data_IF_466263047588
#
_entry.id   IF_466263047588
#
_cell.length_a   1.000
_cell.length_b   1.000
_cell.length_c   1.000
_cell.angle_alpha   90.00
_cell.angle_beta   90.00
_cell.angle_gamma   90.00
#
_symmetry.space_group_name_H-M   'P 1'
#
loop_
_entity.id
_entity.type
_entity.pdbx_description
1 polymer ?
#
# COMPACT_ATOMS: atom_id res chain seq x y z
N UNK A 1 -36.25 -35.56 -53.09
CA UNK A 1 -37.05 -34.55 -51.50
C UNK A 1 -36.18 -35.35 -50.29
N UNK A 2 -34.83 -34.75 -50.12
CA UNK A 2 -33.60 -35.12 -48.84
C UNK A 2 -33.15 -34.08 -48.56
N UNK A 3 -33.74 -33.51 -47.41
CA UNK A 3 -33.13 -32.40 -46.71
C UNK A 3 -33.27 -31.87 -45.42
N UNK A 4 -33.56 -33.47 -44.45
CA UNK A 4 -34.11 -33.49 -43.35
C UNK A 4 -33.56 -34.56 -42.54
N UNK A 5 -32.31 -35.29 -43.11
CA UNK A 5 -31.86 -36.27 -42.16
C UNK A 5 -30.34 -35.63 -41.84
N UNK A 6 -30.05 -34.84 -42.18
CA UNK A 6 -28.44 -34.22 -41.30
C UNK A 6 -29.09 -34.05 -40.10
N UNK A 7 -29.72 -33.16 -39.52
CA UNK A 7 -29.92 -32.44 -38.39
C UNK A 7 -30.05 -33.92 -37.20
N UNK A 8 -30.61 -34.99 -37.48
CA UNK A 8 -30.70 -36.02 -36.40
C UNK A 8 -29.21 -36.43 -36.12
N UNK A 9 -28.30 -36.42 -36.92
CA UNK A 9 -26.86 -37.17 -36.28
C UNK A 9 -26.20 -35.26 -35.84
N UNK A 10 -26.34 -34.54 -36.23
CA UNK A 10 -25.63 -33.51 -35.95
C UNK A 10 -26.05 -33.19 -34.66
N UNK A 11 -27.09 -33.17 -33.72
CA UNK A 11 -27.41 -32.49 -32.46
C UNK A 11 -26.92 -33.62 -31.19
N UNK A 12 -27.31 -35.17 -31.21
CA UNK A 12 -26.69 -36.28 -30.74
C UNK A 12 -24.73 -35.91 -30.71
N UNK A 13 -24.04 -35.07 -31.69
CA UNK A 13 -22.62 -35.31 -32.28
C UNK A 13 -22.09 -34.28 -31.05
N UNK A 14 -23.23 -33.01 -31.19
CA UNK A 14 -22.88 -31.83 -30.60
C UNK A 14 -22.85 -32.38 -28.90
N UNK A 15 -24.15 -32.35 -28.51
CA UNK A 15 -23.89 -32.69 -26.68
C UNK A 15 -23.06 -34.05 -26.39
N UNK A 16 -22.37 -34.41 -27.25
CA UNK A 16 -21.16 -35.62 -26.74
C UNK A 16 -20.23 -34.96 -26.98
N UNK A 17 -19.94 -33.70 -27.90
CA UNK A 17 -18.76 -32.87 -28.00
C UNK A 17 -19.03 -32.07 -26.88
N UNK A 18 -19.84 -31.52 -26.33
CA UNK A 18 -20.05 -30.45 -25.08
C UNK A 18 -19.38 -31.25 -23.95
N UNK A 19 -19.96 -32.49 -23.76
CA UNK A 19 -19.96 -33.77 -22.42
C UNK A 19 -18.51 -33.94 -22.29
N UNK A 20 -17.67 -34.38 -23.37
CA UNK A 20 -16.54 -34.38 -23.43
C UNK A 20 -15.36 -33.27 -23.18
N UNK A 21 -16.12 -32.60 -23.59
CA UNK A 21 -14.90 -30.62 -23.01
C UNK A 21 -15.48 -30.49 -21.83
N UNK A 22 -16.65 -30.94 -20.98
CA UNK A 22 -16.90 -30.49 -19.72
C UNK A 22 -16.10 -32.24 -18.66
N UNK A 23 -15.76 -32.96 -19.22
CA UNK A 23 -14.82 -33.87 -18.53
C UNK A 23 -13.71 -33.83 -18.45
N UNK A 24 -13.11 -32.85 -19.67
CA UNK A 24 -11.58 -33.09 -19.77
C UNK A 24 -11.41 -32.24 -18.30
N UNK A 25 -9.92 -32.80 -17.79
CA UNK A 25 -9.43 -32.43 -16.35
C UNK A 25 -8.99 -30.73 -16.66
N UNK A 26 -9.93 -29.66 -15.58
CA UNK A 26 -9.14 -28.51 -15.55
C UNK A 26 -8.27 -28.36 -15.08
N UNK A 27 -6.76 -27.87 -15.58
CA UNK A 27 -5.51 -27.29 -14.58
C UNK A 27 -5.83 -28.17 -13.71
N UNK A 28 -5.26 -28.91 -12.46
CA UNK A 28 -4.86 -29.46 -11.29
C UNK A 28 -3.73 -28.63 -10.69
N UNK A 29 -4.69 -27.45 -9.81
CA UNK A 29 -3.99 -26.12 -9.24
C UNK A 29 -2.93 -27.13 -8.06
N UNK A 30 -1.49 -27.43 -8.14
CA UNK A 30 -0.78 -27.72 -6.88
C UNK A 30 -0.83 -26.79 -6.10
N UNK A 31 -1.21 -27.27 -4.60
CA UNK A 31 -0.90 -26.31 -3.39
C UNK A 31 0.44 -26.59 -3.14
N UNK A 32 0.95 -27.34 -3.33
CA UNK A 32 2.33 -27.24 -3.11
C UNK A 32 3.68 -26.21 -3.96
N UNK A 33 3.25 -25.97 -4.75
CA UNK A 33 3.99 -24.73 -5.40
C UNK A 33 3.24 -23.17 -4.59
N UNK A 34 2.55 -23.18 -3.82
CA UNK A 34 2.32 -22.19 -2.99
C UNK A 34 2.13 -22.24 -1.89
N UNK A 35 2.94 -23.42 -1.09
CA UNK A 35 3.08 -23.68 0.40
C UNK A 35 3.63 -22.78 0.78
N UNK A 36 3.36 -22.52 2.02
CA UNK A 36 4.32 -21.47 3.45
C UNK A 36 4.70 -22.03 4.60
N UNK A 37 4.21 -23.28 4.49
CA UNK A 37 5.09 -24.19 5.73
C UNK A 37 6.32 -24.49 5.46
N UNK A 38 6.81 -23.53 6.74
CA UNK A 38 8.41 -23.53 7.08
C UNK A 38 8.98 -22.14 6.64
N UNK A 39 8.15 -21.26 6.22
CA UNK A 39 8.42 -20.24 5.79
C UNK A 39 8.35 -18.97 7.63
N UNK A 40 9.60 -18.81 7.88
CA UNK A 40 10.00 -17.98 9.35
C UNK A 40 9.82 -16.49 8.79
N UNK A 41 8.97 -16.11 9.42
CA UNK A 41 8.64 -14.32 8.36
C UNK A 41 9.49 -13.54 10.44
N UNK A 42 10.39 -12.88 9.92
CA UNK A 42 11.05 -12.21 11.11
C UNK A 42 10.76 -10.64 10.72
N UNK A 43 10.22 -9.99 11.70
CA UNK A 43 9.31 -8.52 11.23
C UNK A 43 10.50 -7.49 11.63
N UNK A 44 11.41 -7.88 12.58
CA UNK A 44 12.52 -6.91 13.15
C UNK A 44 13.66 -6.41 12.03
N UNK A 45 13.28 -5.59 11.65
CA UNK A 45 14.37 -4.71 10.81
C UNK A 45 15.19 -4.43 11.56
N UNK A 46 16.64 -4.83 11.23
CA UNK A 46 17.98 -4.67 11.51
C UNK A 46 18.19 -3.51 10.56
N UNK A 47 19.06 -2.31 11.11
CA UNK A 47 19.14 -0.98 10.33
C UNK A 47 20.44 -1.65 9.43
N UNK A 48 20.25 -2.24 8.29
CA UNK A 48 20.83 -2.59 7.07
C UNK A 48 20.88 -1.81 5.72
N UNK A 49 21.30 -0.07 6.26
CA UNK A 49 21.21 0.89 5.33
C UNK A 49 22.04 0.49 4.06
N UNK A 50 21.64 0.17 2.86
CA UNK A 50 22.05 0.15 1.92
C UNK A 50 23.46 0.52 1.32
N UNK A 51 24.50 -0.38 0.89
CA UNK A 51 25.46 0.31 -0.30
C UNK A 51 25.45 -0.78 -1.13
N UNK A 52 25.20 -0.14 -2.08
CA UNK A 52 25.07 -1.38 -3.27
C UNK A 52 26.17 -0.87 -4.46
N UNK A 53 27.46 -1.21 -3.82
CA UNK A 53 28.53 -1.11 -5.12
C UNK A 53 28.41 -2.54 -6.05
N UNK A 54 28.02 -2.50 -7.38
CA UNK A 54 28.17 -3.53 -7.90
C UNK A 54 29.65 -3.67 -8.19
N UNK A 55 29.93 -5.36 -7.74
CA UNK A 55 30.96 -5.79 -8.40
C UNK A 55 30.74 -7.28 -9.24
N UNK A 56 31.13 -7.64 -10.21
CA UNK A 56 31.26 -9.05 -10.83
C UNK A 56 32.16 -10.06 -10.27
N UNK A 57 31.30 -10.86 -9.28
CA UNK A 57 32.03 -12.12 -8.54
C UNK A 57 32.01 -13.38 -9.11
N UNK A 58 32.97 -14.22 -9.76
CA UNK A 58 33.05 -15.36 -10.33
C UNK A 58 32.35 -16.45 -9.24
N UNK A 59 31.69 -17.00 -9.64
CA UNK A 59 31.15 -18.18 -9.23
C UNK A 59 31.87 -19.44 -9.04
N UNK A 60 32.56 -19.72 -7.66
CA UNK A 60 33.16 -21.11 -7.34
C UNK A 60 31.94 -21.33 -6.72
N UNK A 61 31.37 -22.84 -7.03
CA UNK A 61 30.46 -23.48 -6.60
C UNK A 61 31.30 -24.52 -5.55
N UNK A 62 31.52 -23.86 -4.15
CA UNK A 62 31.56 -25.28 -2.81
C UNK A 62 30.11 -25.23 -2.44
N UNK A 63 29.39 -26.52 -2.54
CA UNK A 63 28.27 -27.04 -1.56
C UNK A 63 28.14 -27.16 -0.06
N UNK A 64 28.21 -25.68 0.83
CA UNK A 64 27.89 -25.89 2.01
C UNK A 64 26.17 -26.05 2.25
N UNK A 65 26.06 -27.09 3.47
CA UNK A 65 24.78 -27.29 4.49
C UNK A 65 24.29 -25.86 4.09
N UNK A 66 22.92 -26.09 3.59
CA UNK A 66 21.91 -24.10 3.37
C UNK A 66 21.21 -24.47 4.55
N UNK A 67 21.95 -23.26 5.11
CA UNK A 67 20.80 -22.75 6.23
C UNK A 67 19.83 -22.04 5.71
N UNK A 68 18.15 -22.25 5.91
CA UNK A 68 17.26 -21.67 5.26
C UNK A 68 17.39 -20.67 5.26
N UNK A 69 17.31 -19.96 3.37
CA UNK A 69 17.38 -19.22 3.13
C UNK A 69 16.00 -18.01 2.83
N UNK A 70 16.20 -17.34 4.34
CA UNK A 70 15.45 -16.26 5.03
C UNK A 70 15.26 -15.42 3.75
N UNK A 71 14.14 -15.29 3.16
CA UNK A 71 13.76 -14.58 2.36
C UNK A 71 12.99 -13.34 2.33
N UNK A 72 13.55 -12.06 3.10
CA UNK A 72 12.66 -11.00 3.30
C UNK A 72 12.60 -9.83 1.78
N UNK A 73 11.25 -9.53 1.67
CA UNK A 73 10.82 -8.56 0.94
C UNK A 73 11.43 -7.04 1.23
N UNK A 74 12.25 -7.03 0.35
CA UNK A 74 12.76 -6.06 -0.18
C UNK A 74 11.87 -4.85 -0.32
N UNK A 75 11.37 -4.02 0.46
CA UNK A 75 10.56 -2.83 -0.02
C UNK A 75 10.69 -1.87 -0.47
N UNK A 76 11.98 -1.95 -0.29
CA UNK A 76 12.70 -0.33 -0.37
C UNK A 76 12.36 0.82 -0.82
N UNK A 77 12.33 2.13 -1.16
CA UNK A 77 11.55 3.04 -1.38
C UNK A 77 10.14 2.94 -2.22
N UNK A 78 9.49 2.14 -2.28
CA UNK A 78 8.52 1.90 -3.10
C UNK A 78 7.14 2.12 -2.58
N UNK A 79 6.18 2.72 -3.01
CA UNK A 79 4.68 2.62 -2.38
C UNK A 79 4.28 2.20 -1.84
N UNK A 80 4.46 0.98 -1.47
CA UNK A 80 4.19 0.26 -0.71
C UNK A 80 5.43 0.07 0.20
N UNK A 81 6.15 0.36 -0.14
CA UNK A 81 7.09 0.93 1.41
C UNK A 81 6.93 1.73 2.31
N UNK A 82 6.01 2.96 1.81
CA UNK A 82 5.80 3.78 1.92
C UNK A 82 4.67 4.22 3.21
N UNK A 83 3.83 2.87 2.41
CA UNK A 83 2.15 2.85 3.01
C UNK A 83 2.67 2.05 4.38
N UNK A 84 3.40 0.70 4.12
CA UNK A 84 4.38 -0.43 5.48
C UNK A 84 4.51 0.97 6.70
N UNK A 85 5.57 1.60 6.16
CA UNK A 85 6.42 2.55 6.73
C UNK A 85 5.31 3.18 7.93
N UNK A 86 4.32 3.98 7.41
CA UNK A 86 3.80 4.91 8.14
C UNK A 86 2.58 3.91 8.72
N UNK A 87 2.18 3.03 8.19
CA UNK A 87 1.01 2.05 8.90
C UNK A 87 1.75 1.18 10.18
N UNK A 88 3.19 0.93 10.19
CA UNK A 88 4.04 0.49 11.13
C UNK A 88 4.42 1.65 12.24
N UNK A 89 4.89 3.09 11.82
CA UNK A 89 4.82 3.87 12.62
C UNK A 89 3.08 4.41 13.58
N UNK A 90 1.77 4.25 12.95
CA UNK A 90 0.46 4.35 13.47
C UNK A 90 0.35 3.47 14.36
N UNK A 91 0.58 1.97 13.89
CA UNK A 91 -0.18 1.09 14.88
C UNK A 91 0.69 -0.01 15.02
N UNK A 92 2.03 -0.55 14.63
CA UNK A 92 2.79 -1.26 14.02
C UNK A 92 2.53 -2.36 13.25
N UNK A 93 1.25 -1.64 12.35
CA UNK A 93 0.60 -2.89 11.56
C UNK A 93 -0.78 -3.60 11.86
N UNK A 94 -1.37 -3.04 12.71
CA UNK A 94 -2.16 -3.41 13.63
C UNK A 94 -3.81 -2.49 12.99
N UNK A 95 -4.54 -3.55 12.08
CA UNK A 95 -5.64 -3.57 11.28
C UNK A 95 -7.03 -3.36 12.58
N UNK A 96 -6.87 -3.67 13.68
CA UNK A 96 -7.57 -4.05 14.34
C UNK A 96 -7.93 -3.07 15.46
N UNK A 97 -6.72 -2.13 15.83
CA UNK A 97 -6.60 -1.39 16.74
C UNK A 97 -7.09 -0.14 16.52
N UNK A 98 -7.87 0.37 18.07
CA UNK A 98 -8.30 1.80 18.16
C UNK A 98 -7.35 2.11 19.43
N UNK A 99 -6.83 3.41 19.33
CA UNK A 99 -6.36 4.12 19.99
C UNK A 99 -7.34 4.84 21.16
N UNK A 100 -6.53 5.46 22.48
CA UNK A 100 -7.41 6.50 23.20
C UNK A 100 -7.96 7.41 22.61
N UNK A 101 -8.36 8.25 21.32
CA UNK A 101 -8.74 8.87 21.08
C UNK A 101 -9.66 8.97 19.95
N UNK A 102 -9.99 6.96 19.76
CA UNK A 102 -10.79 6.52 18.56
C UNK A 102 -10.13 6.70 17.45
N UNK A 103 -9.08 6.77 16.63
CA UNK A 103 -8.62 6.60 15.81
C UNK A 103 -8.32 5.20 15.39
N UNK A 104 -8.78 4.16 14.33
CA UNK A 104 -8.86 3.34 13.71
C UNK A 104 -7.70 2.43 12.95
N UNK A 105 -7.27 1.46 12.97
CA UNK A 105 -6.77 0.71 12.74
C UNK A 105 -5.07 0.94 12.04
N UNK A 106 -4.67 0.39 11.12
CA UNK A 106 -3.72 -0.25 10.60
C UNK A 106 -3.00 1.64 10.60
N UNK A 107 -4.04 2.24 9.79
CA UNK A 107 -3.12 3.49 9.18
C UNK A 107 -4.20 4.86 10.81
N UNK A 108 -4.96 4.39 11.65
CA UNK A 108 -4.95 5.26 12.58
C UNK A 108 -6.00 6.68 12.04
N UNK A 109 -7.18 5.48 11.32
CA UNK A 109 -8.11 6.66 10.48
C UNK A 109 -9.00 7.49 12.06
N UNK A 110 -9.49 8.76 11.91
CA UNK A 110 -10.10 9.27 12.25
C UNK A 110 -11.74 9.32 10.99
N UNK A 111 -12.77 9.57 12.51
CA UNK A 111 -14.29 8.96 11.81
C UNK A 111 -14.82 9.83 10.88
N UNK A 112 -14.51 11.13 11.39
CA UNK A 112 -14.60 12.40 9.90
C UNK A 112 -13.73 11.79 8.96
N UNK A 113 -12.56 11.62 8.83
CA UNK A 113 -11.89 11.54 7.64
C UNK A 113 -12.15 10.51 6.57
N UNK A 114 -12.52 9.18 7.27
CA UNK A 114 -13.51 7.78 6.77
C UNK A 114 -14.60 8.39 5.90
N UNK A 115 -15.66 9.15 6.42
CA UNK A 115 -16.72 10.16 6.39
C UNK A 115 -16.42 10.77 4.75
N UNK A 116 -15.14 11.47 4.79
CA UNK A 116 -14.75 12.07 3.65
C UNK A 116 -14.45 11.27 2.48
N UNK A 117 -13.89 9.97 3.09
CA UNK A 117 -13.41 9.60 1.74
C UNK A 117 -14.69 7.72 1.44
N UNK A 118 -15.91 8.43 2.35
CA UNK A 118 -17.08 7.24 1.82
C UNK A 118 -17.56 6.24 2.76
N UNK A 119 -16.60 6.51 3.80
CA UNK A 119 -16.27 5.35 4.47
C UNK A 119 -17.51 5.62 5.83
N UNK A 120 -18.91 5.26 6.33
CA UNK A 120 -19.80 5.77 6.95
C UNK A 120 -19.75 4.55 8.50
N UNK A 121 -19.43 3.34 8.07
CA UNK A 121 -19.30 2.23 9.07
C UNK A 121 -18.04 2.19 9.98
N UNK A 122 -17.23 2.55 10.90
CA UNK A 122 -15.80 2.73 11.31
C UNK A 122 -16.51 0.85 12.19
N UNK A 123 -17.29 0.15 12.13
CA UNK A 123 -16.64 -0.97 12.93
C UNK A 123 -16.79 -2.02 11.71
N UNK A 124 -17.32 -1.97 10.35
CA UNK A 124 -17.04 -2.25 9.27
C UNK A 124 -15.81 -2.30 8.72
N UNK A 125 -15.06 -1.13 8.65
CA UNK A 125 -14.05 -0.27 8.42
C UNK A 125 -12.58 -0.92 9.17
N UNK A 126 -12.77 -1.35 10.25
CA UNK A 126 -12.16 -1.84 11.54
C UNK A 126 -11.83 -3.07 11.29
N UNK A 127 -12.50 -3.79 10.58
CA UNK A 127 -12.72 -5.57 10.63
C UNK A 127 -12.66 -5.49 9.16
N UNK A 128 -12.34 -4.74 8.39
CA UNK A 128 -12.13 -4.99 6.80
C UNK A 128 -10.27 -4.36 6.34
N UNK A 129 -9.22 -5.18 6.41
CA UNK A 129 -8.22 -4.60 5.93
C UNK A 129 -8.22 -4.39 4.85
N UNK A 130 -8.96 -4.81 3.80
CA UNK A 130 -9.10 -4.33 2.53
C UNK A 130 -8.93 -2.94 2.41
N UNK A 131 -10.21 -2.48 2.77
CA UNK A 131 -10.96 -1.14 3.24
C UNK A 131 -9.93 0.00 3.95
N UNK A 132 -9.25 -0.51 5.01
CA UNK A 132 -8.25 0.25 4.95
C UNK A 132 -6.99 0.65 3.98
N UNK A 133 -6.76 -0.49 3.46
CA UNK A 133 -5.52 0.09 2.32
C UNK A 133 -5.98 0.72 1.52
N UNK A 134 -7.47 0.35 0.93
CA UNK A 134 -7.91 1.46 -0.24
C UNK A 134 -8.34 2.74 -0.04
N UNK A 135 -8.36 3.30 1.82
CA UNK A 135 -8.85 4.22 2.65
C UNK A 135 -7.72 4.77 2.57
N UNK A 136 -6.10 4.49 3.10
CA UNK A 136 -5.19 4.71 2.86
C UNK A 136 -5.00 5.51 1.31
N UNK A 137 -5.21 5.07 0.38
CA UNK A 137 -5.17 5.48 -0.74
C UNK A 137 -6.00 6.62 -1.22
N UNK A 138 -7.24 6.50 -1.38
CA UNK A 138 -7.69 7.44 -1.03
C UNK A 138 -7.86 8.52 -0.48
N UNK A 139 -7.36 8.67 0.75
CA UNK A 139 -6.86 9.85 1.50
C UNK A 139 -5.56 10.45 0.89
N UNK A 140 -4.96 9.54 0.34
CA UNK A 140 -3.63 9.82 -0.01
C UNK A 140 -4.10 10.81 -1.52
N UNK A 141 -4.86 10.32 -2.45
CA UNK A 141 -5.37 10.93 -3.48
C UNK A 141 -5.61 12.32 -3.44
N UNK A 142 -6.41 12.73 -2.82
CA UNK A 142 -7.32 13.90 -2.05
C UNK A 142 -6.08 14.49 -1.46
N UNK A 143 -5.33 14.21 -0.36
CA UNK A 143 -4.20 15.17 -0.36
C UNK A 143 -3.37 15.68 -1.15
N UNK A 144 -3.12 14.73 -2.07
CA UNK A 144 -2.28 15.17 -3.17
C UNK A 144 -2.73 15.91 -4.03
N UNK A 145 -4.21 15.72 -3.93
CA UNK A 145 -5.28 16.85 -5.04
C UNK A 145 -5.07 18.32 -4.16
N UNK A 146 -5.33 17.94 -3.20
CA UNK A 146 -5.28 19.77 -2.30
C UNK A 146 -3.99 20.09 -2.13
N UNK A 147 -3.03 19.49 -2.47
CA UNK A 147 -1.74 20.21 -2.06
C UNK A 147 -0.92 19.98 -3.21
N UNK A 148 -1.24 19.87 -4.67
CA UNK A 148 -0.91 19.58 -5.83
C UNK A 148 -0.29 20.68 -6.09
N UNK A 149 0.17 22.09 -5.64
CA UNK A 149 0.52 23.43 -6.21
C UNK A 149 1.83 23.58 -5.37
N UNK A 150 1.31 23.34 -3.60
CA UNK A 150 2.29 23.34 -3.09
C UNK A 150 3.73 22.40 -3.23
N UNK A 151 2.92 20.69 -3.51
CA UNK A 151 4.12 19.76 -3.96
C UNK A 151 4.96 20.52 -5.27
N UNK A 152 4.39 20.97 -6.11
CA UNK A 152 4.94 21.54 -7.41
C UNK A 152 5.93 22.70 -6.97
N UNK A 153 5.73 23.20 -6.05
CA UNK A 153 6.53 24.54 -5.51
C UNK A 153 7.67 23.93 -4.71
N UNK A 154 7.20 23.18 -3.54
CA UNK A 154 8.60 23.36 -2.56
C UNK A 154 9.15 21.54 -2.30
N UNK A 155 8.43 20.65 -3.50
CA UNK A 155 9.36 19.44 -3.68
C UNK A 155 10.84 19.96 -4.28
N UNK A 156 11.68 19.46 -3.08
CA UNK A 156 13.14 19.01 -3.57
C UNK A 156 13.87 20.65 -2.74
N UNK A 157 12.98 21.43 -2.02
CA UNK A 157 13.36 22.63 -1.65
C UNK A 157 13.71 22.09 0.20
N UNK A 158 14.41 22.99 0.11
CA UNK A 158 14.84 22.70 2.38
C UNK A 158 13.60 23.86 2.77
N UNK A 159 13.30 23.25 3.72
CA UNK A 159 12.67 23.89 4.88
C UNK A 159 12.86 23.66 6.26
N UNK A 160 13.31 24.72 6.80
CA UNK A 160 13.52 24.38 8.39
C UNK A 160 14.33 23.08 9.06
N UNK A 161 15.30 23.04 7.69
CA UNK A 161 16.46 21.78 8.05
C UNK A 161 16.11 20.47 7.41
N UNK A 162 14.74 20.64 6.59
CA UNK A 162 14.17 19.36 6.18
C UNK A 162 14.06 19.27 4.81
N UNK A 163 14.71 18.27 3.65
CA UNK A 163 14.65 18.31 2.20
C UNK A 163 12.73 17.56 2.30
N UNK A 164 12.54 18.78 1.49
CA UNK A 164 10.97 18.35 1.16
C UNK A 164 10.50 17.49 -0.03
N UNK A 165 9.78 16.46 -0.13
CA UNK A 165 9.31 15.70 -0.61
C UNK A 165 7.82 15.04 -0.83
N UNK A 166 7.69 14.87 -1.81
CA UNK A 166 5.75 14.63 -1.77
C UNK A 166 5.39 13.59 -1.03
N UNK A 167 6.60 12.27 -0.93
CA UNK A 167 5.57 11.38 0.12
C UNK A 167 5.65 12.24 1.67
N UNK A 168 6.84 12.78 1.72
CA UNK A 168 7.00 13.50 3.11
C UNK A 168 5.43 14.24 3.48
N UNK A 169 5.45 15.09 2.34
CA UNK A 169 4.27 15.77 2.57
C UNK A 169 3.02 14.97 2.50
N UNK A 170 2.84 14.24 2.22
CA UNK A 170 1.25 13.02 2.09
C UNK A 170 1.26 12.23 3.13
N UNK A 171 2.58 12.03 3.73
CA UNK A 171 2.14 11.15 5.07
C UNK A 171 1.64 12.52 6.35
N UNK A 172 2.69 13.80 6.07
CA UNK A 172 2.05 14.85 7.09
C UNK A 172 1.02 15.30 6.94
N UNK A 173 0.66 15.44 5.68
CA UNK A 173 -1.16 15.18 5.55
C UNK A 173 -1.95 14.23 5.93
N UNK A 174 -1.30 13.11 6.00
CA UNK A 174 -2.40 11.68 6.93
C UNK A 174 -2.47 11.96 8.20
N UNK A 175 -1.64 12.42 9.37
CA UNK A 175 -1.33 13.03 10.34
C UNK A 175 -1.87 14.49 10.68
N UNK A 176 -1.96 15.46 10.26
CA UNK A 176 -2.49 17.02 10.71
C UNK A 176 -3.04 17.14 9.60
N UNK A 177 -3.57 16.80 8.51
CA UNK A 177 -4.41 17.52 7.41
C UNK A 177 -3.85 18.15 6.48
N UNK A 178 -4.39 18.36 5.32
CA UNK A 178 -3.64 19.01 4.07
C UNK A 178 -4.02 20.91 4.35
N UNK A 179 -4.44 20.79 5.35
CA UNK A 179 -4.07 22.56 5.87
C UNK A 179 -3.15 22.53 6.58
N UNK A 180 -2.76 21.88 7.38
CA UNK A 180 -2.02 22.24 8.67
C UNK A 180 -0.05 22.16 7.38
N UNK A 181 -0.41 21.24 6.78
CA UNK A 181 0.86 21.31 5.59
C UNK A 181 1.01 22.15 4.82
N UNK A 182 -0.30 22.72 4.07
CA UNK A 182 -0.46 23.93 3.65
C UNK A 182 0.03 25.31 4.68
N UNK A 183 -0.23 25.54 5.51
CA UNK A 183 0.56 26.49 6.82
C UNK A 183 2.03 25.90 6.78
N UNK A 184 2.24 25.07 6.92
CA UNK A 184 3.76 24.62 7.41
C UNK A 184 4.26 24.94 5.91
N UNK A 185 4.11 24.92 4.75
CA UNK A 185 5.15 24.82 3.86
C UNK A 185 5.26 26.32 3.23
N UNK A 186 4.52 26.91 3.62
CA UNK A 186 3.67 28.62 3.01
C UNK A 186 4.29 29.32 4.21
N UNK A 187 4.39 28.95 5.15
CA UNK A 187 5.45 30.02 6.52
C UNK A 187 7.07 29.07 6.59
N UNK A 188 7.01 28.55 5.39
CA UNK A 188 8.59 28.09 5.84
C UNK A 188 8.92 27.34 7.05
N UNK A 189 7.93 26.68 7.53
CA UNK A 189 8.37 25.89 8.52
C UNK A 189 7.96 26.62 9.89
N UNK A 190 7.84 27.83 9.89
CA UNK A 190 7.40 28.74 10.98
C UNK A 190 6.06 27.96 12.06
N UNK A 191 5.25 27.42 11.03
CA UNK A 191 3.63 27.58 11.29
C UNK A 191 4.08 25.59 11.56
N UNK A 192 4.25 24.75 12.49
CA UNK A 192 4.75 23.28 12.94
C UNK A 192 3.67 22.65 13.76
N UNK A 193 1.97 22.51 13.29
CA UNK A 193 1.47 21.63 14.09
C UNK A 193 2.02 20.27 14.57
N UNK A 194 1.12 19.76 15.84
CA UNK A 194 1.15 19.31 16.50
C UNK A 194 0.04 18.31 16.61
N UNK A 195 0.11 16.89 16.39
CA UNK A 195 -0.82 16.41 16.86
C UNK A 195 -0.98 16.00 18.72
N UNK A 196 -2.29 15.31 18.97
CA UNK A 196 -2.52 14.79 20.35
C UNK A 196 -1.11 14.05 21.02
N UNK A 197 -0.27 13.66 20.74
CA UNK A 197 0.69 12.58 21.11
C UNK A 197 2.03 13.80 20.97
N UNK A 198 1.81 15.16 20.34
CA UNK A 198 2.96 16.14 20.10
C UNK A 198 4.00 15.15 19.04
N UNK A 199 3.44 14.69 18.37
CA UNK A 199 3.37 14.55 16.17
C UNK A 199 3.69 15.57 15.81
N UNK A 200 4.70 16.06 14.93
CA UNK A 200 4.68 17.39 14.61
C UNK A 200 4.37 16.89 13.35
N UNK A 201 4.12 18.08 12.09
CA UNK A 201 4.16 18.30 10.47
C UNK A 201 5.32 18.09 10.54
N UNK A 202 6.44 18.35 10.88
CA UNK A 202 8.01 18.38 10.48
C UNK A 202 8.70 17.23 10.66
N UNK A 203 8.29 16.83 11.80
CA UNK A 203 9.00 14.95 12.04
C UNK A 203 8.40 14.37 10.48
N UNK A 204 7.23 14.30 10.69
CA UNK A 204 6.37 13.51 9.22
C UNK A 204 7.15 13.78 8.13
N UNK A 205 7.14 14.98 7.87
CA UNK A 205 7.73 15.33 6.63
C UNK A 205 9.67 14.84 6.60
N UNK A 206 10.03 14.67 7.54
CA UNK A 206 11.34 14.02 7.53
C UNK A 206 11.85 13.08 7.57
N UNK A 207 10.82 11.71 8.11
CA UNK A 207 10.54 10.74 8.51
C UNK A 207 10.47 9.74 7.60
N UNK A 208 9.01 10.29 6.74
CA UNK A 208 8.39 9.78 5.38
C UNK A 208 9.02 10.14 4.10
N UNK A 209 10.35 10.64 4.39
CA UNK A 209 10.44 11.61 2.89
C UNK A 209 11.54 10.78 1.88
N UNK A 210 11.41 10.94 0.71
CA UNK A 210 12.42 9.94 -0.71
C UNK A 210 11.64 8.37 -0.67
N UNK A 211 10.21 8.32 -0.65
CA UNK A 211 9.32 7.16 -0.79
C UNK A 211 8.96 7.98 -2.38
N UNK A 212 8.89 6.86 -3.57
CA UNK A 212 8.25 7.22 -4.74
C UNK A 212 6.66 6.79 -4.45
N UNK A 213 6.04 7.64 -4.88
CA UNK A 213 4.46 7.79 -4.02
C UNK A 213 3.77 8.35 -5.68
N UNK A 214 4.71 8.29 -7.03
CA UNK A 214 4.43 8.63 -8.49
C UNK A 214 3.23 7.84 -8.84
N UNK A 215 2.80 6.57 -8.49
CA UNK A 215 1.71 5.56 -8.51
C UNK A 215 0.24 6.55 -7.89
N UNK A 216 0.51 7.23 -7.15
CA UNK A 216 -0.60 8.02 -6.14
C UNK A 216 -1.16 9.00 -7.26
N UNK A 217 -2.64 9.35 -7.74
CA UNK A 217 -2.61 9.92 -9.00
C UNK A 217 -3.64 10.78 -8.33
N UNK A 218 -3.51 12.27 -8.11
CA UNK A 218 -4.08 13.54 -7.50
C UNK A 218 -5.76 13.11 -7.95
N UNK A 219 -6.56 13.03 -6.80
CA UNK A 219 -7.69 12.94 -7.19
C UNK A 219 -8.66 13.54 -5.84
N UNK A 220 -9.50 14.61 -6.53
CA UNK A 220 -10.57 15.35 -5.38
C UNK A 220 -11.42 14.68 -4.70
N UNK A 221 -12.14 13.58 -5.50
CA UNK A 221 -13.01 12.88 -5.11
C UNK A 221 -13.33 11.65 -4.62
N UNK A 222 -11.94 11.00 -4.58
CA UNK A 222 -11.49 9.96 -4.07
C UNK A 222 -12.27 9.02 -3.17
N UNK A 223 -12.64 8.25 -3.38
CA UNK A 223 -13.40 7.47 -1.83
C UNK A 223 -13.12 5.65 -2.16
N UNK A 224 -12.76 5.25 -0.91
CA UNK A 224 -12.48 3.86 -0.96
C UNK A 224 -14.02 3.02 -0.87
N UNK A 225 -13.74 1.71 -1.45
CA UNK A 225 -14.95 1.26 -2.14
C UNK A 225 -14.48 -0.34 -2.22
N UNK A 226 -14.99 -1.26 -1.35
CA UNK A 226 -15.26 -2.81 -1.76
C UNK A 226 -16.13 -3.21 -3.04
#
# INVERSE_FOLDING_TARGET
>A
MFKKITNFFVIPLAIIGMLVLALYPSAKLDINDYSTAGLELDFNMSDRVEDTTTEEVEVVFEIQEQEPVVYYPVLGKSYIGFREAVGFKESRGDYFTVNSYGYLGKYQFGSETLKMIGIYNSNHFLFNPELQEKAFLANAERNKWILRKDIKRFEGETINGIKVTESGILAAAHLAGAGSVKKFLRSYGSNNFSDAYGTTVKHYMKKFGGYDTSSVKANRKAKARI
#
